data_IF_266744883428
#
_entry.id   IF_266744883428
#
_cell.length_a   1.000
_cell.length_b   1.000
_cell.length_c   1.000
_cell.angle_alpha   90.00
_cell.angle_beta   90.00
_cell.angle_gamma   90.00
#
_symmetry.space_group_name_H-M   'P 1'
#
loop_
_entity.id
_entity.type
_entity.pdbx_description
1 polymer ?
#
# COMPACT_ATOMS: atom_id res chain seq x y z
N UNK A 1 -3.13 7.27 28.23
CA UNK A 1 -2.72 6.22 26.86
C UNK A 1 -2.21 6.84 25.91
N UNK A 2 -0.94 6.90 25.26
CA UNK A 2 -0.13 8.09 24.22
C UNK A 2 -0.76 7.53 22.69
N UNK A 3 -1.28 5.96 22.14
CA UNK A 3 -1.79 5.86 21.37
C UNK A 3 -2.53 4.77 21.20
N UNK A 4 -2.97 4.60 20.35
CA UNK A 4 -4.65 2.89 20.38
C UNK A 4 -4.01 2.85 19.05
N UNK A 5 -3.70 1.37 19.09
CA UNK A 5 -3.71 0.79 17.35
C UNK A 5 -5.19 -0.51 17.31
N UNK A 6 -6.12 0.40 16.35
CA UNK A 6 -7.23 -0.19 16.13
C UNK A 6 -6.85 -1.36 15.00
N UNK A 7 -7.00 -2.79 16.09
CA UNK A 7 -6.37 -3.88 14.44
C UNK A 7 -5.25 -4.35 16.14
N UNK A 8 -4.61 -5.31 15.74
CA UNK A 8 -3.77 -6.17 15.84
C UNK A 8 -2.98 -7.81 14.86
N UNK A 9 -3.32 -7.40 14.18
CA UNK A 9 -2.99 -7.64 12.61
C UNK A 9 -1.01 -7.90 12.10
N UNK A 10 -0.56 -8.18 10.94
CA UNK A 10 0.93 -7.81 10.74
C UNK A 10 1.24 -6.29 10.99
N UNK A 11 0.65 -5.72 10.14
CA UNK A 11 0.91 -4.95 9.95
C UNK A 11 1.23 -3.91 11.50
N UNK A 12 -0.22 -4.43 12.18
CA UNK A 12 -0.10 -3.35 13.62
C UNK A 12 0.90 -3.88 14.42
N UNK A 13 1.34 -5.39 14.39
CA UNK A 13 1.92 -5.54 15.23
C UNK A 13 3.50 -5.05 15.01
N UNK A 14 3.65 -5.52 13.34
CA UNK A 14 5.08 -5.87 12.93
C UNK A 14 5.31 -4.20 12.28
N UNK A 15 4.69 -3.27 12.26
CA UNK A 15 5.04 -1.74 11.39
C UNK A 15 4.69 -0.88 12.48
N UNK A 16 3.21 -0.41 12.80
CA UNK A 16 2.87 0.44 13.96
C UNK A 16 3.19 0.37 15.35
N UNK A 17 3.39 -0.95 15.72
CA UNK A 17 3.58 -0.98 17.23
C UNK A 17 4.81 -1.30 17.64
N UNK A 18 5.27 -1.95 16.52
CA UNK A 18 7.72 -1.85 16.41
C UNK A 18 8.03 -0.15 16.54
N UNK A 19 7.48 0.39 15.48
CA UNK A 19 7.79 1.88 15.95
C UNK A 19 7.47 2.51 16.65
N UNK A 20 6.45 2.45 17.48
CA UNK A 20 6.24 3.18 18.84
C UNK A 20 7.12 2.55 20.00
N UNK A 21 7.14 1.32 19.79
CA UNK A 21 8.17 0.73 20.90
C UNK A 21 9.13 0.96 20.83
N UNK A 22 9.95 1.13 19.94
CA UNK A 22 11.44 1.96 19.43
C UNK A 22 11.58 3.31 19.90
N UNK A 23 9.85 3.92 19.63
CA UNK A 23 10.07 5.50 20.22
C UNK A 23 9.78 5.38 21.40
N UNK A 24 9.70 4.42 22.28
CA UNK A 24 9.18 4.39 23.77
C UNK A 24 8.21 5.04 23.61
N UNK A 25 6.84 5.05 23.33
CA UNK A 25 6.10 5.59 22.85
C UNK A 25 4.51 4.75 23.52
N UNK A 26 3.95 4.70 24.98
CA UNK A 26 3.03 3.84 25.13
C UNK A 26 1.63 3.63 24.18
N UNK A 27 1.35 2.76 23.77
CA UNK A 27 0.31 1.94 22.99
C UNK A 27 -0.43 0.50 23.70
N UNK A 28 -1.83 0.98 23.06
CA UNK A 28 -2.46 -0.67 23.42
C UNK A 28 -3.09 -0.82 21.86
N UNK A 29 -3.18 -2.57 21.50
CA UNK A 29 -4.32 -2.81 20.73
C UNK A 29 -5.51 -2.90 20.79
N UNK A 30 -6.55 -2.19 19.93
CA UNK A 30 -8.17 -2.86 19.66
C UNK A 30 -7.94 -4.09 19.13
N UNK A 31 -8.52 -5.49 19.03
CA UNK A 31 -8.47 -6.00 18.63
C UNK A 31 -9.91 -7.57 18.75
N UNK A 32 -10.12 -7.26 17.21
CA UNK A 32 -11.74 -8.27 17.26
C UNK A 32 -11.57 -9.49 17.40
N UNK A 33 -10.29 -10.48 17.25
CA UNK A 33 -10.27 -11.24 17.87
C UNK A 33 -10.24 -11.62 19.35
N UNK A 34 -11.21 -12.33 19.91
CA UNK A 34 -10.50 -12.10 21.67
C UNK A 34 -9.49 -13.13 21.75
N UNK A 35 -9.36 -14.05 21.63
CA UNK A 35 -8.00 -15.60 21.17
C UNK A 35 -6.94 -14.30 20.89
N UNK A 36 -7.22 -13.73 20.07
CA UNK A 36 -5.30 -12.81 20.06
C UNK A 36 -5.45 -11.65 21.12
N UNK A 37 -6.67 -11.18 21.48
CA UNK A 37 -6.61 -10.32 22.41
C UNK A 37 -6.20 -11.15 23.66
N UNK A 38 -6.50 -12.46 23.78
CA UNK A 38 -6.36 -12.93 24.95
C UNK A 38 -4.66 -13.02 25.49
N UNK A 39 -4.06 -13.84 23.95
CA UNK A 39 -2.78 -14.35 23.79
C UNK A 39 -1.69 -13.03 24.27
N UNK A 40 -2.39 -11.70 23.76
CA UNK A 40 -1.29 -10.54 23.80
C UNK A 40 -0.90 -9.97 25.12
N UNK A 41 -2.20 -9.91 26.07
CA UNK A 41 -2.07 -10.00 27.17
C UNK A 41 -1.74 -11.12 27.87
N UNK A 42 -1.96 -12.24 27.65
CA UNK A 42 -1.19 -13.25 28.58
C UNK A 42 0.45 -13.23 28.66
N UNK A 43 0.75 -12.94 27.11
CA UNK A 43 2.59 -13.19 26.84
C UNK A 43 2.75 -11.70 26.77
N UNK A 44 2.19 -11.01 26.98
CA UNK A 44 2.91 -9.21 27.54
C UNK A 44 4.10 -9.16 26.19
N UNK A 45 4.40 -9.76 25.48
CA UNK A 45 5.14 -9.65 24.19
C UNK A 45 4.96 -10.42 23.48
N UNK A 46 5.69 -10.11 21.95
CA UNK A 46 5.70 -10.76 20.55
C UNK A 46 7.04 -9.88 20.13
N UNK A 47 7.47 -11.35 18.98
CA UNK A 47 8.52 -11.11 18.38
C UNK A 47 8.15 -10.03 16.98
N UNK A 48 8.90 -9.48 16.37
CA UNK A 48 9.29 -8.77 15.05
C UNK A 48 10.47 -9.36 14.85
N UNK A 49 10.51 -10.26 13.55
CA UNK A 49 11.40 -10.60 13.03
C UNK A 49 11.82 -9.52 11.32
N UNK A 50 13.24 -8.88 11.49
CA UNK A 50 13.13 -8.20 10.07
C UNK A 50 14.00 -9.14 8.93
N UNK A 51 13.30 -9.31 7.86
CA UNK A 51 13.89 -10.62 6.59
C UNK A 51 14.98 -10.08 6.33
N UNK A 52 15.79 -10.83 6.04
CA UNK A 52 17.40 -10.59 5.81
C UNK A 52 18.27 -9.73 6.48
N UNK A 53 17.72 -9.16 7.96
CA UNK A 53 18.55 -8.56 8.66
C UNK A 53 18.64 -8.92 10.08
N UNK A 54 18.81 -10.05 10.91
CA UNK A 54 18.17 -10.54 11.76
C UNK A 54 19.12 -9.83 13.35
N UNK A 55 20.10 -8.64 12.43
CA UNK A 55 20.86 -8.60 13.70
C UNK A 55 19.29 -7.28 14.39
N UNK A 56 18.62 -7.02 13.72
CA UNK A 56 17.42 -5.72 14.09
C UNK A 56 16.01 -6.18 14.46
N UNK A 57 16.14 -7.57 14.90
CA UNK A 57 14.79 -8.46 15.25
C UNK A 57 14.50 -7.66 16.38
N UNK A 58 13.53 -7.37 17.09
CA UNK A 58 13.13 -7.00 18.10
C UNK A 58 11.95 -7.54 18.92
N UNK A 59 12.03 -7.78 20.51
CA UNK A 59 11.22 -8.19 21.18
C UNK A 59 10.08 -7.12 21.52
N UNK A 60 8.96 -6.78 20.92
CA UNK A 60 8.08 -5.65 21.48
C UNK A 60 7.65 -6.28 23.07
N UNK A 61 7.72 -5.64 24.47
CA UNK A 61 7.66 -5.94 25.71
C UNK A 61 6.58 -4.99 26.11
N UNK A 62 5.51 -5.19 27.57
CA UNK A 62 4.46 -4.65 27.57
C UNK A 62 3.44 -4.36 26.83
N UNK A 63 3.25 -5.18 25.70
CA UNK A 63 2.16 -5.19 24.57
C UNK A 63 0.70 -5.65 25.46
N UNK A 64 -0.51 -4.66 25.15
CA UNK A 64 -1.39 -4.71 26.17
C UNK A 64 -2.30 -4.95 24.68
N UNK A 65 -3.53 -5.75 24.67
CA UNK A 65 -4.97 -5.36 23.43
C UNK A 65 -6.33 -4.93 24.64
N UNK A 66 -7.07 -4.50 24.28
CA UNK A 66 -7.92 -4.58 24.37
C UNK A 66 -8.94 -5.22 23.91
N UNK A 67 -10.11 -6.00 23.68
CA UNK A 67 -11.22 -6.81 23.16
C UNK A 67 -11.82 -5.88 22.53
N UNK A 68 -12.16 -5.98 21.06
CA UNK A 68 -13.30 -5.23 20.46
C UNK A 68 -14.92 -5.01 21.46
N UNK A 69 -15.15 -5.71 21.78
CA UNK A 69 -16.08 -6.34 21.81
C UNK A 69 -16.31 -5.26 23.21
N UNK A 70 -15.26 -4.85 24.29
CA UNK A 70 -15.59 -4.48 25.36
C UNK A 70 -15.67 -2.59 24.86
N UNK A 71 -16.55 -1.97 24.62
CA UNK A 71 -17.18 -0.84 23.61
C UNK A 71 -16.46 0.44 24.77
N UNK A 72 -16.66 0.52 26.12
CA UNK A 72 -16.63 1.00 27.16
C UNK A 72 -14.93 1.43 27.62
N UNK A 73 -13.98 0.50 27.41
CA UNK A 73 -12.43 0.29 27.64
C UNK A 73 -12.07 0.73 26.13
N UNK A 74 -12.73 0.08 24.72
CA UNK A 74 -11.92 1.12 23.58
C UNK A 74 -12.28 2.49 23.59
N UNK A 75 -13.37 3.00 24.02
CA UNK A 75 -13.51 4.34 23.76
C UNK A 75 -13.27 5.53 25.03
N UNK A 76 -12.78 5.02 26.21
CA UNK A 76 -12.27 5.38 27.58
C UNK A 76 -10.15 5.55 26.64
N UNK A 77 -9.84 4.24 26.33
CA UNK A 77 -8.69 4.23 25.74
C UNK A 77 -8.78 5.44 24.30
N UNK A 78 -9.51 5.81 23.50
CA UNK A 78 -9.54 6.36 22.50
C UNK A 78 -9.80 8.01 22.61
N UNK A 79 -10.47 7.93 23.64
CA UNK A 79 -10.47 9.49 24.75
C UNK A 79 -9.22 9.68 25.13
N UNK A 80 -8.48 8.78 26.04
CA UNK A 80 -7.35 9.35 26.57
C UNK A 80 -6.24 9.49 25.63
N UNK A 81 -6.35 9.06 24.11
CA UNK A 81 -5.13 8.83 23.31
C UNK A 81 -4.91 10.41 22.54
N UNK A 82 -3.94 10.43 22.16
CA UNK A 82 -2.89 11.41 21.19
C UNK A 82 -3.27 11.09 19.78
N UNK A 83 -2.59 9.79 19.63
CA UNK A 83 -3.26 9.40 18.20
C UNK A 83 -3.71 7.90 18.12
N UNK A 84 -4.67 7.71 17.14
CA UNK A 84 -4.99 6.64 16.84
C UNK A 84 -5.01 5.99 16.10
N UNK A 85 -4.26 4.93 15.66
CA UNK A 85 -3.52 3.92 14.15
C UNK A 85 -5.08 3.29 14.10
N UNK A 86 -5.41 2.67 12.72
CA UNK A 86 -6.44 1.85 12.51
C UNK A 86 -5.20 0.88 11.34
N UNK A 87 -5.55 -0.51 10.97
CA UNK A 87 -4.58 -1.40 10.71
C UNK A 87 -5.79 -2.48 11.07
N UNK A 88 -6.86 -2.63 10.19
CA UNK A 88 -8.12 -3.66 10.10
C UNK A 88 -8.50 -4.22 9.16
N UNK A 89 -8.17 -3.41 7.99
CA UNK A 89 -8.36 -3.65 6.59
C UNK A 89 -9.65 -2.49 5.94
N UNK A 90 -9.64 -2.60 4.96
CA UNK A 90 -10.06 -1.12 4.73
C UNK A 90 -11.75 -1.60 4.54
N UNK A 91 -12.13 -2.69 4.57
CA UNK A 91 -13.46 -3.29 4.16
C UNK A 91 -14.27 -3.39 5.54
N UNK A 92 -13.40 -3.03 6.72
CA UNK A 92 -14.03 -2.95 8.25
C UNK A 92 -13.48 -1.65 8.64
N UNK A 93 -13.41 -0.72 7.88
CA UNK A 93 -13.27 1.01 8.54
C UNK A 93 -14.56 1.44 9.02
N UNK A 94 -15.75 0.88 8.68
CA UNK A 94 -16.76 1.46 8.43
C UNK A 94 -17.62 0.97 10.59
N UNK A 95 -16.82 -0.41 10.66
CA UNK A 95 -17.47 -0.75 11.85
C UNK A 95 -16.59 -0.21 13.07
N UNK A 96 -15.61 0.93 12.37
CA UNK A 96 -14.64 1.79 13.88
C UNK A 96 -15.70 3.03 14.04
N UNK A 97 -16.37 2.90 12.93
CA UNK A 97 -17.13 4.31 12.79
C UNK A 97 -17.44 4.88 14.68
N UNK A 98 -18.72 3.89 15.29
CA UNK A 98 -19.18 3.96 16.29
C UNK A 98 -18.38 4.22 17.29
N UNK A 99 -17.37 3.31 17.42
CA UNK A 99 -16.07 3.42 18.84
C UNK A 99 -15.58 5.03 18.76
N UNK A 100 -15.22 5.06 17.34
CA UNK A 100 -14.45 6.90 17.33
C UNK A 100 -15.40 7.98 17.72
N UNK A 101 -16.73 7.50 16.89
CA UNK A 101 -17.59 8.61 17.77
C UNK A 101 -17.50 8.81 18.86
N UNK A 102 -17.66 7.78 19.71
CA UNK A 102 -17.95 8.15 21.64
C UNK A 102 -16.71 8.19 21.86
N UNK A 103 -15.81 7.85 21.32
CA UNK A 103 -14.45 8.29 22.34
C UNK A 103 -14.01 9.50 21.68
N UNK A 104 -14.55 10.22 20.46
CA UNK A 104 -14.22 11.76 20.39
C UNK A 104 -14.73 12.24 21.01
N UNK A 105 -16.23 12.11 21.36
CA UNK A 105 -17.50 12.82 22.38
C UNK A 105 -16.90 12.73 23.80
N UNK A 106 -16.37 11.47 24.44
CA UNK A 106 -15.56 11.10 25.99
C UNK A 106 -14.71 12.83 25.66
N UNK A 107 -13.24 12.61 24.38
CA UNK A 107 -12.42 13.57 24.53
C UNK A 107 -13.07 14.91 24.49
N UNK A 108 -14.01 14.94 23.71
CA UNK A 108 -14.53 16.45 23.83
C UNK A 108 -14.57 17.16 25.00
N UNK A 109 -14.71 16.31 26.20
CA UNK A 109 -15.57 16.82 27.53
C UNK A 109 -13.82 17.24 28.47
N UNK A 110 -13.21 16.26 27.71
CA UNK A 110 -11.52 16.41 28.78
C UNK A 110 -10.20 17.64 27.83
N UNK A 111 -10.58 17.67 26.54
CA UNK A 111 -10.56 18.62 25.72
C UNK A 111 -8.83 17.56 25.14
N UNK A 112 -8.19 18.57 24.19
CA UNK A 112 -6.39 18.24 23.69
C UNK A 112 -6.68 17.71 22.54
N UNK A 113 -5.84 17.27 21.46
CA UNK A 113 -5.87 17.17 20.35
C UNK A 113 -6.18 15.40 19.95
N UNK A 114 -6.62 15.08 18.92
CA UNK A 114 -6.55 13.85 18.54
C UNK A 114 -6.08 13.33 16.74
N UNK A 115 -5.51 12.19 16.67
CA UNK A 115 -5.24 12.11 15.33
C UNK A 115 -5.40 11.40 14.87
N UNK A 116 -6.47 10.52 14.12
CA UNK A 116 -6.75 9.28 13.33
C UNK A 116 -5.72 9.21 12.38
N UNK A 117 -4.67 8.02 12.26
CA UNK A 117 -3.72 7.69 11.38
C UNK A 117 -4.73 6.59 10.47
N UNK A 118 -4.75 6.82 9.20
CA UNK A 118 -5.26 4.80 8.86
C UNK A 118 -4.38 4.76 8.03
N UNK A 119 -3.66 3.38 8.12
CA UNK A 119 -2.71 2.53 7.74
C UNK A 119 -3.08 1.41 7.05
N UNK A 120 -4.51 2.14 6.42
CA UNK A 120 -5.17 0.31 5.31
C UNK A 120 -4.34 0.57 3.65
N UNK A 121 -4.13 0.29 2.94
CA UNK A 121 -4.32 -0.08 1.46
C UNK A 121 -5.70 -0.15 1.09
N UNK A 122 -6.41 1.07 0.74
CA UNK A 122 -7.79 1.39 0.64
C UNK A 122 -7.72 2.69 -0.30
N UNK A 123 -8.80 3.52 -0.99
CA UNK A 123 -9.13 4.42 -1.49
C UNK A 123 -9.89 5.50 -0.37
N UNK A 124 -9.45 6.40 -0.12
CA UNK A 124 -9.74 7.70 0.88
C UNK A 124 -10.11 7.03 2.28
N UNK A 125 -9.11 6.15 3.03
CA UNK A 125 -9.66 5.44 3.95
C UNK A 125 -9.80 6.68 5.50
N UNK A 126 -8.74 7.59 5.58
CA UNK A 126 -9.64 8.78 6.15
C UNK A 126 -11.15 9.59 6.16
N UNK A 127 -10.84 9.62 4.74
CA UNK A 127 -12.73 10.12 4.48
C UNK A 127 -13.90 9.39 4.91
N UNK A 128 -13.84 8.17 4.64
CA UNK A 128 -14.22 6.74 5.27
C UNK A 128 -15.23 7.22 6.49
N UNK A 129 -13.88 7.33 7.48
CA UNK A 129 -13.75 7.62 8.81
C UNK A 129 -14.64 8.32 9.25
N UNK A 130 -14.07 9.73 8.26
CA UNK A 130 -14.22 11.19 8.58
C UNK A 130 -16.05 11.34 8.30
N UNK A 131 -16.21 11.12 7.19
CA UNK A 131 -17.67 11.16 6.80
C UNK A 131 -18.71 10.31 7.54
N UNK A 132 -18.02 9.43 8.49
CA UNK A 132 -19.09 8.37 9.07
C UNK A 132 -19.19 8.72 10.33
N UNK A 133 -18.27 9.69 10.73
CA UNK A 133 -18.55 10.45 12.32
C UNK A 133 -18.98 11.68 12.55
N UNK A 134 -18.72 12.48 11.41
CA UNK A 134 -19.35 13.48 10.90
C UNK A 134 -21.41 13.35 10.82
N UNK A 135 -21.52 12.17 10.52
CA UNK A 135 -22.96 12.05 10.39
C UNK A 135 -23.40 11.61 11.73
N UNK A 136 -22.57 11.26 12.42
CA UNK A 136 -23.16 10.21 14.17
C UNK A 136 -22.66 11.20 15.18
N UNK A 137 -22.07 11.78 14.97
CA UNK A 137 -21.04 12.59 16.36
C UNK A 137 -22.49 13.40 16.79
N UNK A 138 -22.38 13.69 18.25
CA UNK A 138 -23.52 14.68 18.30
C UNK A 138 -23.38 15.87 18.76
N UNK A 139 -24.17 16.71 18.63
CA UNK A 139 -24.06 18.44 18.41
C UNK A 139 -23.18 18.80 19.29
N UNK A 140 -23.35 18.67 20.49
CA UNK A 140 -22.39 19.41 21.56
C UNK A 140 -20.84 18.84 21.29
N UNK A 141 -20.07 17.96 20.52
CA UNK A 141 -18.94 17.76 20.37
C UNK A 141 -18.49 18.14 19.13
N UNK A 142 -19.90 18.59 17.81
CA UNK A 142 -19.34 19.06 16.42
C UNK A 142 -17.34 20.10 16.51
N UNK A 143 -17.81 21.09 17.38
CA UNK A 143 -17.11 22.10 17.09
C UNK A 143 -15.77 22.08 17.41
N UNK A 144 -15.69 20.69 18.70
CA UNK A 144 -14.39 19.66 18.72
C UNK A 144 -13.83 19.16 18.21
N UNK A 145 -14.53 18.27 17.44
CA UNK A 145 -14.38 17.50 16.21
C UNK A 145 -13.93 17.96 14.89
N UNK A 146 -14.39 19.52 14.75
CA UNK A 146 -13.70 19.99 13.51
C UNK A 146 -12.53 20.46 13.54
N UNK A 147 -12.33 21.07 14.68
CA UNK A 147 -11.12 21.94 15.30
C UNK A 147 -9.74 21.21 16.08
N UNK A 148 -10.49 19.72 17.21
CA UNK A 148 -9.19 19.35 17.71
C UNK A 148 -9.25 17.91 17.04
N UNK A 149 -9.42 16.98 15.67
CA UNK A 149 -9.62 15.85 15.72
C UNK A 149 -9.13 16.07 14.21
N UNK A 150 -7.72 15.64 13.93
CA UNK A 150 -7.38 14.95 12.69
C UNK A 150 -7.30 13.79 12.09
N UNK A 151 -8.18 13.75 11.04
CA UNK A 151 -8.46 12.53 10.65
C UNK A 151 -7.57 11.78 8.92
N UNK A 152 -6.14 11.53 8.59
CA UNK A 152 -5.25 11.63 7.49
C UNK A 152 -5.05 10.30 7.59
N UNK A 153 -4.10 10.15 6.49
CA UNK A 153 -3.83 8.77 5.47
C UNK A 153 -2.26 8.18 5.76
N UNK A 154 -2.01 7.39 6.13
CA UNK A 154 -0.72 7.40 6.19
C UNK A 154 -0.78 6.36 4.73
N UNK A 155 1.12 6.01 4.07
CA UNK A 155 1.18 4.71 3.37
C UNK A 155 2.14 3.71 4.19
N UNK A 156 1.81 2.71 3.80
CA UNK A 156 2.51 1.46 4.64
C UNK A 156 3.26 0.91 3.49
N UNK A 157 4.39 1.01 3.42
CA UNK A 157 5.96 0.41 2.10
C UNK A 157 6.01 -0.60 2.99
N UNK A 158 6.19 -1.06 4.73
CA UNK A 158 6.38 -2.43 5.06
C UNK A 158 5.89 -3.41 4.60
N UNK A 159 6.45 -4.41 3.61
CA UNK A 159 5.34 -6.19 4.08
C UNK A 159 5.37 -6.31 5.31
N UNK A 160 4.31 -6.55 5.67
CA UNK A 160 4.01 -8.36 6.65
C UNK A 160 4.04 -9.51 6.19
N UNK A 161 4.94 -10.48 6.23
CA UNK A 161 4.36 -11.75 5.36
C UNK A 161 4.27 -13.15 6.90
N UNK A 162 3.53 -14.01 6.30
CA UNK A 162 3.10 -14.90 7.62
C UNK A 162 4.73 -15.79 8.04
N UNK A 163 4.60 -15.75 9.28
CA UNK A 163 5.86 -16.63 9.89
C UNK A 163 5.92 -18.08 9.45
N UNK A 164 6.23 -19.04 9.25
CA UNK A 164 6.16 -20.54 8.91
C UNK A 164 5.87 -21.34 10.48
N UNK A 165 5.05 -22.60 10.21
CA UNK A 165 4.84 -23.03 10.93
C UNK A 165 5.96 -23.32 12.31
N UNK A 166 6.89 -23.71 12.20
CA UNK A 166 8.09 -23.47 13.17
C UNK A 166 8.07 -22.44 14.14
N UNK A 167 8.37 -21.42 13.40
CA UNK A 167 8.42 -20.16 14.12
C UNK A 167 6.89 -19.85 14.85
N UNK A 168 6.11 -19.80 14.27
CA UNK A 168 4.55 -20.33 14.90
C UNK A 168 4.05 -20.63 15.98
N UNK A 169 4.74 -22.29 16.12
CA UNK A 169 5.20 -22.81 17.16
C UNK A 169 5.21 -22.58 18.46
N UNK A 170 6.76 -21.64 18.03
CA UNK A 170 7.65 -21.21 19.29
C UNK A 170 7.24 -19.91 19.83
N UNK A 171 6.48 -18.66 18.83
CA UNK A 171 5.90 -17.66 19.40
C UNK A 171 4.68 -17.44 18.22
N UNK A 172 3.84 -17.51 18.91
CA UNK A 172 2.57 -17.42 17.64
C UNK A 172 2.17 -16.20 17.51
N UNK A 173 2.57 -15.16 18.03
CA UNK A 173 2.69 -13.89 18.16
C UNK A 173 4.06 -13.35 17.43
N UNK A 174 4.58 -13.65 16.56
CA UNK A 174 5.88 -13.21 15.99
C UNK A 174 5.35 -12.98 14.32
N UNK A 175 6.12 -12.33 14.10
CA UNK A 175 5.24 -11.07 12.67
C UNK A 175 6.99 -10.94 12.03
N UNK A 176 6.94 -11.53 10.78
CA UNK A 176 7.92 -11.27 9.69
C UNK A 176 7.97 -10.16 8.88
N UNK A 177 8.33 -9.13 8.99
CA UNK A 177 8.53 -8.33 7.85
C UNK A 177 9.70 -7.92 7.53
N UNK A 178 9.27 -6.96 6.28
CA UNK A 178 10.32 -6.44 4.94
C UNK A 178 11.44 -5.11 6.28
N UNK A 179 12.45 -5.32 6.15
CA UNK A 179 13.74 -3.81 6.23
C UNK A 179 13.16 -2.31 6.08
N UNK A 180 12.19 -2.26 6.34
CA UNK A 180 11.89 -1.01 5.78
C UNK A 180 11.40 0.33 6.44
N UNK A 181 11.57 0.94 7.03
CA UNK A 181 11.20 2.14 8.09
C UNK A 181 10.53 3.43 7.78
N UNK A 182 10.58 3.54 6.61
CA UNK A 182 9.69 5.11 6.49
C UNK A 182 7.70 4.61 6.43
N UNK A 183 7.26 5.90 7.41
CA UNK A 183 6.47 5.76 7.59
C UNK A 183 5.50 7.67 7.28
N UNK A 184 5.19 7.62 6.07
CA UNK A 184 4.64 8.64 5.16
C UNK A 184 3.33 9.08 5.71
N UNK A 185 3.04 9.64 5.70
CA UNK A 185 1.68 10.52 6.64
C UNK A 185 1.15 11.84 5.95
N UNK A 186 -0.14 12.25 5.56
CA UNK A 186 -0.53 13.09 5.17
C UNK A 186 -0.43 14.03 6.67
N UNK A 187 0.48 15.51 6.28
CA UNK A 187 -0.10 16.93 7.13
C UNK A 187 -0.62 17.13 6.90
N UNK A 188 -1.28 17.34 5.94
CA UNK A 188 -2.56 18.78 5.65
C UNK A 188 -3.48 18.36 6.96
N UNK A 189 -4.43 17.54 7.45
CA UNK A 189 -5.21 17.30 7.98
C UNK A 189 -4.62 16.63 9.26
N UNK A 190 -3.56 17.30 9.90
CA UNK A 190 -2.80 16.83 11.24
C UNK A 190 -3.38 18.04 12.39
N UNK A 191 -3.79 17.73 13.32
CA UNK A 191 -3.80 18.78 14.25
C UNK A 191 -2.70 19.01 15.67
N UNK A 192 -2.41 20.09 15.28
CA UNK A 192 -1.27 19.70 16.54
C UNK A 192 0.16 19.56 16.45
N UNK A 193 0.43 18.51 17.41
CA UNK A 193 1.52 18.08 17.19
C UNK A 193 1.86 16.52 17.04
N UNK A 194 2.68 15.84 16.85
CA UNK A 194 2.55 14.49 16.65
C UNK A 194 3.45 13.94 17.50
N UNK A 195 3.31 13.02 18.55
CA UNK A 195 4.63 12.19 19.25
C UNK A 195 5.58 11.86 18.49
N UNK A 196 7.49 11.67 18.28
CA UNK A 196 8.20 11.69 17.19
C UNK A 196 8.25 10.24 17.33
N UNK A 197 7.66 9.46 16.36
CA UNK A 197 7.55 8.27 15.97
C UNK A 197 8.73 7.85 15.16
N UNK A 198 9.37 7.07 15.21
CA UNK A 198 10.33 6.42 14.10
C UNK A 198 9.98 6.24 12.83
N UNK A 199 11.13 6.95 12.42
CA UNK A 199 10.29 6.59 10.89
C UNK A 199 8.94 7.78 10.17
N UNK A 200 8.26 8.26 10.73
CA UNK A 200 7.43 8.73 10.76
C UNK A 200 7.99 10.37 10.01
N UNK A 201 7.41 10.40 8.57
CA UNK A 201 7.57 11.31 7.56
C UNK A 201 6.43 12.06 7.22
N UNK A 202 6.04 13.46 8.05
CA UNK A 202 4.78 14.53 7.49
C UNK A 202 4.74 14.90 6.01
N UNK A 203 3.88 14.60 5.35
CA UNK A 203 4.06 14.82 3.49
C UNK A 203 3.25 16.03 3.38
N UNK A 204 3.55 16.80 3.07
CA UNK A 204 2.91 18.33 3.19
C UNK A 204 1.67 17.62 1.47
N UNK A 205 2.41 17.64 0.18
CA UNK A 205 1.68 16.93 -0.69
C UNK A 205 1.84 15.67 -0.88
N UNK A 206 0.43 15.35 -0.11
CA UNK A 206 0.44 14.03 0.00
C UNK A 206 -0.19 13.12 -0.99
N UNK A 207 -1.18 13.98 -1.84
CA UNK A 207 -1.62 13.36 -3.14
C UNK A 207 -0.72 13.42 -4.54
N UNK A 208 0.61 14.14 -4.42
CA UNK A 208 1.27 13.97 -5.46
C UNK A 208 2.42 13.05 -4.62
N UNK A 209 2.52 12.94 -3.29
CA UNK A 209 3.27 11.82 -2.94
C UNK A 209 2.57 10.49 -3.67
N UNK A 210 1.26 9.93 -2.87
CA UNK A 210 0.73 8.74 -3.51
C UNK A 210 0.69 8.41 -5.40
N UNK A 211 0.81 9.50 -6.24
CA UNK A 211 0.76 9.11 -7.10
C UNK A 211 2.34 9.31 -7.58
N UNK A 212 3.25 9.83 -6.85
CA UNK A 212 4.24 9.34 -7.08
C UNK A 212 4.51 7.98 -6.62
N UNK A 213 4.42 7.52 -5.70
CA UNK A 213 4.60 6.25 -5.01
C UNK A 213 3.62 5.09 -6.20
N UNK A 214 2.71 5.38 -6.14
CA UNK A 214 1.55 4.36 -7.72
C UNK A 214 2.69 4.37 -8.71
N UNK A 215 2.95 5.47 -9.64
CA UNK A 215 3.29 5.10 -11.13
C UNK A 215 5.00 4.83 -11.02
N UNK A 216 5.47 4.85 -9.41
CA UNK A 216 7.08 4.30 -9.08
C UNK A 216 6.88 2.90 -8.62
N UNK A 217 6.13 2.91 -7.83
CA UNK A 217 6.28 1.28 -7.26
C UNK A 217 5.54 0.08 -7.79
N UNK A 218 4.01 0.66 -8.16
CA UNK A 218 3.05 -0.10 -8.73
C UNK A 218 3.63 -0.17 -10.26
N UNK A 219 3.84 0.57 -11.02
CA UNK A 219 4.19 0.74 -12.14
C UNK A 219 5.38 -0.06 -12.31
N UNK A 220 6.40 -0.62 -11.57
CA UNK A 220 7.27 -1.12 -11.69
C UNK A 220 6.89 -2.84 -11.34
N UNK A 221 6.00 -2.61 -10.11
CA UNK A 221 5.83 -4.22 -9.90
C UNK A 221 4.70 -5.18 -10.84
N UNK A 222 4.11 -4.12 -11.82
CA UNK A 222 3.04 -4.04 -12.64
C UNK A 222 3.96 -5.16 -13.46
N UNK A 223 5.09 -4.11 -14.11
CA UNK A 223 6.03 -4.72 -15.40
C UNK A 223 6.51 -5.31 -15.19
N UNK A 224 7.22 -5.76 -14.19
CA UNK A 224 8.34 -7.08 -13.62
C UNK A 224 7.58 -8.24 -13.24
N UNK A 225 5.55 -8.39 -12.69
CA UNK A 225 4.66 -9.07 -12.65
C UNK A 225 4.71 -9.31 -14.72
N UNK A 226 3.90 -8.66 -15.12
CA UNK A 226 4.09 -9.09 -16.39
C UNK A 226 5.01 -9.54 -17.56
N UNK A 227 5.92 -8.68 -17.38
CA UNK A 227 6.91 -9.27 -18.04
C UNK A 227 7.51 -10.34 -18.01
N UNK A 228 7.78 -11.01 -15.92
CA UNK A 228 7.89 -12.08 -15.92
C UNK A 228 7.40 -12.84 -15.91
N UNK A 229 5.86 -13.07 -16.13
CA UNK A 229 5.16 -14.13 -16.20
C UNK A 229 5.25 -14.32 -18.14
N UNK A 230 5.47 -13.63 -19.26
CA UNK A 230 5.48 -13.78 -20.34
C UNK A 230 6.86 -14.86 -20.49
N UNK A 231 7.92 -14.53 -19.56
CA UNK A 231 9.30 -15.50 -19.39
C UNK A 231 9.30 -16.62 -18.74
N UNK A 232 8.10 -16.67 -17.75
CA UNK A 232 7.94 -18.30 -16.86
C UNK A 232 8.47 -18.62 -15.50
N UNK A 233 8.66 -17.18 -15.10
CA UNK A 233 9.15 -16.38 -13.53
C UNK A 233 7.85 -17.08 -13.13
N UNK A 234 7.84 -17.55 -11.48
CA UNK A 234 7.13 -17.42 -10.51
C UNK A 234 6.92 -16.89 -9.50
N UNK A 235 8.64 -15.62 -9.41
CA UNK A 235 8.71 -14.88 -8.14
C UNK A 235 9.17 -13.67 -8.83
N UNK A 236 8.07 -12.44 -7.67
CA UNK A 236 8.99 -11.23 -8.43
C UNK A 236 10.21 -10.72 -8.21
N UNK A 237 11.05 -11.74 -7.20
CA UNK A 237 12.45 -11.46 -7.08
C UNK A 237 13.44 -12.34 -7.93
N UNK A 238 13.03 -13.38 -8.57
CA UNK A 238 13.75 -13.71 -9.58
C UNK A 238 13.61 -12.82 -10.74
N UNK A 239 12.24 -12.72 -11.14
CA UNK A 239 12.40 -11.98 -12.19
C UNK A 239 12.93 -10.49 -12.09
N UNK A 240 12.95 -9.64 -11.24
CA UNK A 240 13.26 -8.79 -10.36
C UNK A 240 15.10 -8.97 -11.20
N UNK A 241 15.91 -9.98 -10.98
CA UNK A 241 16.89 -10.16 -11.21
C UNK A 241 17.60 -10.26 -12.62
N UNK A 242 15.94 -10.53 -13.99
CA UNK A 242 16.61 -11.20 -15.12
C UNK A 242 16.67 -9.69 -15.85
N UNK A 243 18.16 -10.15 -16.42
CA UNK A 243 18.75 -8.52 -17.34
C UNK A 243 18.17 -8.27 -18.51
N UNK A 244 16.73 -8.87 -18.84
CA UNK A 244 16.03 -8.47 -19.61
C UNK A 244 14.63 -7.64 -19.10
N UNK A 245 14.28 -8.06 -18.32
CA UNK A 245 13.32 -7.41 -17.06
C UNK A 245 14.09 -5.95 -16.64
N UNK A 246 14.91 -6.19 -16.40
CA UNK A 246 15.91 -5.08 -15.68
C UNK A 246 16.50 -4.17 -16.66
N UNK A 247 16.29 -4.15 -17.80
CA UNK A 247 16.75 -3.08 -19.09
C UNK A 247 15.08 -2.61 -19.21
N UNK A 248 14.11 -3.62 -19.13
CA UNK A 248 12.46 -2.60 -19.03
C UNK A 248 12.19 -1.91 -18.08
N UNK A 249 12.46 -2.46 -17.13
CA UNK A 249 12.20 -1.64 -15.55
C UNK A 249 13.13 -0.28 -15.01
N UNK A 250 14.31 -0.15 -15.76
CA UNK A 250 15.05 0.54 -15.73
C UNK A 250 14.30 1.54 -16.80
N UNK A 251 13.86 1.37 -17.80
CA UNK A 251 13.62 2.37 -18.70
C UNK A 251 11.71 2.76 -18.23
N UNK A 252 11.08 1.91 -17.63
CA UNK A 252 9.92 2.56 -17.21
C UNK A 252 10.25 2.91 -16.24
N UNK A 253 11.11 3.32 -14.95
CA UNK A 253 11.71 4.05 -14.08
C UNK A 253 12.31 5.58 -14.41
N UNK A 254 12.86 5.50 -15.49
CA UNK A 254 13.06 6.75 -16.35
C UNK A 254 12.13 7.91 -16.66
N UNK A 255 11.09 6.82 -17.47
CA UNK A 255 10.15 7.73 -18.01
C UNK A 255 9.15 8.24 -16.73
N UNK A 256 8.70 7.44 -16.22
CA UNK A 256 8.08 7.68 -15.02
C UNK A 256 8.80 8.66 -14.27
N UNK A 257 9.91 8.57 -13.90
CA UNK A 257 10.76 9.45 -13.18
C UNK A 257 10.76 11.43 -13.97
N UNK A 258 10.83 11.25 -14.79
CA UNK A 258 11.11 12.65 -15.54
C UNK A 258 9.48 13.01 -15.72
N UNK A 259 8.44 12.45 -15.92
CA UNK A 259 7.22 12.94 -15.80
C UNK A 259 6.76 13.57 -14.75
N UNK A 260 7.40 12.68 -13.85
CA UNK A 260 6.88 13.09 -12.10
C UNK A 260 7.70 14.13 -11.89
N UNK A 261 8.85 14.04 -11.74
CA UNK A 261 9.49 15.44 -11.52
C UNK A 261 9.04 16.81 -12.36
N UNK A 262 8.63 16.99 -13.41
CA UNK A 262 7.91 17.75 -14.27
C UNK A 262 6.55 18.20 -13.54
N UNK A 263 5.69 17.25 -13.21
CA UNK A 263 4.56 17.16 -12.62
C UNK A 263 4.34 17.94 -11.21
N UNK A 264 5.37 17.55 -10.73
CA UNK A 264 5.24 17.77 -8.96
C UNK A 264 6.48 18.65 -8.38
N UNK A 265 7.27 19.10 -9.35
CA UNK A 265 8.34 19.64 -9.29
C UNK A 265 9.74 19.20 -8.41
N UNK A 266 9.61 17.94 -7.98
CA UNK A 266 10.22 17.20 -7.48
C UNK A 266 11.52 17.12 -8.07
N UNK A 267 13.15 17.46 -7.25
CA UNK A 267 14.73 17.08 -8.10
C UNK A 267 14.14 15.65 -8.90
N UNK A 268 14.64 15.52 -9.97
CA UNK A 268 15.07 14.22 -10.55
C UNK A 268 15.55 13.34 -10.15
N UNK A 269 16.93 13.85 -9.22
CA UNK A 269 17.83 12.99 -8.80
C UNK A 269 16.99 12.34 -7.14
N UNK A 270 16.39 13.60 -6.75
CA UNK A 270 15.27 12.80 -5.62
C UNK A 270 14.53 11.80 -6.11
N UNK A 271 13.98 11.60 -7.08
CA UNK A 271 13.12 10.65 -8.04
C UNK A 271 13.71 9.70 -8.45
N UNK A 272 15.19 9.67 -8.72
CA UNK A 272 15.49 8.60 -9.12
C UNK A 272 16.22 7.90 -8.04
N UNK A 273 16.30 8.46 -6.55
CA UNK A 273 16.96 7.95 -5.29
C UNK A 273 15.52 7.30 -4.88
N UNK A 274 14.33 7.56 -5.41
CA UNK A 274 12.76 6.52 -4.80
C UNK A 274 12.94 5.67 -5.53
N UNK A 275 13.44 5.64 -7.08
CA UNK A 275 12.93 4.32 -7.77
C UNK A 275 14.25 3.71 -7.18
N UNK A 276 15.38 3.92 -7.15
CA UNK A 276 16.16 2.70 -6.84
C UNK A 276 15.57 1.73 -5.33
N UNK A 277 15.16 2.63 -4.67
CA UNK A 277 14.65 2.00 -3.16
C UNK A 277 13.23 1.01 -3.68
N UNK A 278 12.50 1.39 -5.18
CA UNK A 278 11.53 0.65 -5.02
C UNK A 278 12.50 -0.43 -5.93
N UNK A 279 13.08 -0.12 -6.51
CA UNK A 279 13.91 -1.64 -7.54
C UNK A 279 14.69 -2.27 -6.41
N UNK A 280 15.30 -2.00 -5.19
CA UNK A 280 15.91 -2.76 -4.32
C UNK A 280 14.61 -3.42 -3.22
N UNK A 281 13.41 -2.79 -3.54
CA UNK A 281 12.44 -3.69 -2.72
C UNK A 281 11.93 -4.54 -3.65
N UNK A 282 11.58 -4.53 -5.14
CA UNK A 282 11.22 -5.63 -5.91
C UNK A 282 12.42 -7.19 -5.97
N UNK A 283 13.41 -6.44 -5.78
CA UNK A 283 14.59 -7.78 -5.86
C UNK A 283 15.04 -8.12 -4.67
N UNK A 284 14.26 -7.92 -3.40
CA UNK A 284 14.27 -9.07 -2.03
C UNK A 284 13.84 -10.16 -1.94
N UNK A 285 15.03 -10.79 -2.49
CA UNK A 285 15.05 -12.63 -2.00
C UNK A 285 14.25 -12.89 -0.90
N UNK A 286 14.34 -12.21 0.35
CA UNK A 286 13.51 -12.56 1.39
C UNK A 286 12.48 -12.67 1.66
N UNK A 287 11.43 -12.02 0.31
CA UNK A 287 10.59 -11.75 0.08
C UNK A 287 9.62 -13.01 -0.59
N UNK A 288 9.21 -14.02 -0.22
CA UNK A 288 8.30 -14.55 -0.98
C UNK A 288 7.19 -13.88 -1.53
N UNK A 289 7.67 -13.37 -2.61
CA UNK A 289 5.81 -12.68 -3.59
C UNK A 289 6.14 -13.78 -5.09
N UNK A 290 4.96 -13.67 -5.30
CA UNK A 290 4.70 -14.51 -6.57
C UNK A 290 4.34 -13.58 -7.30
N UNK A 291 4.37 -13.94 -8.76
CA UNK A 291 3.69 -13.18 -10.00
C UNK A 291 2.13 -13.22 -10.09
N UNK A 292 2.11 -14.47 -10.00
CA UNK A 292 0.64 -14.63 -10.01
C UNK A 292 -0.67 -14.07 -9.17
N UNK A 293 -0.30 -13.58 -8.00
CA UNK A 293 -0.74 -12.92 -6.95
C UNK A 293 -0.47 -11.40 -7.01
N UNK A 294 0.55 -11.02 -7.83
CA UNK A 294 0.87 -9.45 -8.56
C UNK A 294 0.40 -9.09 -9.99
N UNK A 295 0.15 -10.20 -10.63
CA UNK A 295 -0.45 -10.24 -12.05
C UNK A 295 -2.09 -10.14 -12.18
N UNK A 296 -2.83 -10.51 -10.81
CA UNK A 296 -4.09 -10.65 -10.70
C UNK A 296 -4.76 -9.91 -11.14
N UNK A 297 -5.96 -9.92 -12.00
CA UNK A 297 -6.63 -8.97 -12.23
C UNK A 297 -6.49 -7.80 -13.23
N UNK A 298 -5.75 -8.12 -14.63
CA UNK A 298 -5.24 -7.29 -15.53
C UNK A 298 -5.93 -6.25 -16.47
N UNK A 299 -7.08 -6.71 -16.05
CA UNK A 299 -8.36 -5.65 -16.70
C UNK A 299 -8.27 -4.55 -16.03
N UNK A 300 -8.24 -4.53 -14.27
CA UNK A 300 -8.16 -3.79 -13.86
C UNK A 300 -6.78 -2.34 -13.96
N UNK A 301 -5.95 -3.34 -13.96
CA UNK A 301 -4.28 -2.89 -13.99
C UNK A 301 -4.04 -2.61 -15.65
N UNK A 302 -4.84 -2.83 -16.34
CA UNK A 302 -5.17 -2.02 -17.58
C UNK A 302 -5.81 -0.96 -17.99
N UNK A 303 -6.40 -0.19 -16.61
CA UNK A 303 -7.05 1.01 -16.91
C UNK A 303 -6.34 1.94 -17.09
N UNK A 304 -7.41 2.82 -17.31
CA UNK A 304 -6.62 4.06 -18.19
C UNK A 304 -5.91 5.31 -16.71
N UNK A 305 -6.22 4.91 -15.74
CA UNK A 305 -6.02 5.25 -14.70
C UNK A 305 -5.13 4.52 -13.58
N UNK A 306 -5.13 3.20 -14.05
CA UNK A 306 -3.99 2.30 -13.04
C UNK A 306 -2.54 2.89 -13.27
N UNK A 307 -1.48 1.20 -13.00
CA UNK A 307 -0.30 2.02 -12.60
C UNK A 307 0.42 1.47 -13.87
N UNK A 308 -0.58 0.74 -15.09
CA UNK A 308 0.51 1.45 -16.74
C UNK A 308 0.15 1.78 -17.26
N UNK A 309 -1.09 2.30 -17.75
CA UNK A 309 -1.78 3.39 -18.73
C UNK A 309 -1.29 4.18 -18.13
N UNK A 310 -2.25 4.21 -16.83
CA UNK A 310 -2.37 5.99 -16.04
C UNK A 310 -0.55 6.42 -15.80
N UNK A 311 0.44 5.40 -15.90
CA UNK A 311 1.68 6.01 -15.89
C UNK A 311 2.06 6.16 -17.60
N UNK A 312 2.00 5.74 -18.75
CA UNK A 312 2.29 5.90 -19.93
C UNK A 312 1.80 7.04 -20.57
N UNK A 313 0.28 7.74 -20.18
CA UNK A 313 -0.63 8.95 -20.13
C UNK A 313 -0.02 9.81 -19.98
N UNK A 314 0.40 9.55 -18.40
CA UNK A 314 1.25 11.14 -17.77
C UNK A 314 2.86 10.96 -18.29
N UNK A 315 3.18 10.24 -18.76
CA UNK A 315 4.41 10.02 -19.44
C UNK A 315 4.63 10.81 -20.87
N UNK A 316 3.62 10.65 -21.85
CA UNK A 316 3.28 11.55 -22.91
C UNK A 316 2.55 12.63 -22.27
N UNK A 317 1.94 12.71 -21.65
CA UNK A 317 1.43 14.46 -21.23
C UNK A 317 2.44 15.46 -21.32
N UNK A 318 3.49 15.00 -20.52
CA UNK A 318 4.65 15.29 -20.42
C UNK A 318 5.73 15.36 -21.32
N UNK A 319 5.47 15.15 -22.36
CA UNK A 319 6.06 15.20 -24.02
C UNK A 319 7.42 13.77 -23.58
N UNK A 320 7.11 12.77 -23.23
CA UNK A 320 8.02 11.40 -23.24
C UNK A 320 7.91 10.78 -23.67
N UNK A 321 8.36 9.64 -24.52
CA UNK A 321 7.68 8.66 -24.99
C UNK A 321 7.96 7.19 -24.18
N UNK A 322 6.49 6.78 -24.07
CA UNK A 322 6.34 5.24 -22.84
C UNK A 322 7.29 4.43 -23.61
N UNK A 323 8.27 4.25 -23.84
CA UNK A 323 8.60 2.86 -24.81
C UNK A 323 8.91 1.58 -23.88
N UNK A 324 9.21 1.75 -22.88
CA UNK A 324 8.73 0.38 -21.52
C UNK A 324 8.08 0.38 -21.00
N UNK A 325 6.96 1.56 -20.65
CA UNK A 325 5.99 1.14 -20.48
C UNK A 325 4.46 0.22 -21.44
N UNK A 326 5.04 0.67 -22.68
CA UNK A 326 4.24 0.63 -23.95
C UNK A 326 4.32 -1.24 -23.88
N UNK A 327 5.89 -1.38 -23.39
CA UNK A 327 6.20 -3.27 -23.33
C UNK A 327 5.57 -3.72 -22.40
N UNK A 328 5.27 -3.06 -21.18
CA UNK A 328 4.56 -3.68 -19.88
C UNK A 328 3.13 -3.86 -19.92
N UNK A 329 2.73 -2.87 -20.92
CA UNK A 329 1.05 -2.45 -21.40
C UNK A 329 0.91 -3.75 -22.07
N UNK A 330 1.87 -3.99 -23.25
CA UNK A 330 1.68 -4.93 -24.27
C UNK A 330 1.80 -6.62 -23.50
N UNK A 331 2.69 -6.82 -22.89
CA UNK A 331 2.83 -7.80 -21.62
C UNK A 331 1.51 -8.69 -21.17
N UNK A 332 0.76 -7.13 -20.47
CA UNK A 332 -0.19 -7.23 -19.67
C UNK A 332 -1.17 -7.72 -20.28
N UNK A 333 -1.21 -7.43 -21.50
CA UNK A 333 -2.15 -7.76 -22.44
C UNK A 333 -2.84 -9.36 -23.12
N UNK A 334 -1.28 -10.19 -22.71
CA UNK A 334 -1.16 -11.36 -23.50
C UNK A 334 -0.60 -12.36 -22.02
N UNK A 335 -1.03 -11.77 -20.82
CA UNK A 335 -0.89 -12.39 -19.32
C UNK A 335 -2.50 -13.45 -19.65
N UNK A 336 -1.76 -14.50 -19.47
CA UNK A 336 -2.54 -15.91 -19.25
C UNK A 336 -2.67 -16.44 -17.61
N UNK A 337 -3.68 -16.87 -17.15
CA UNK A 337 -3.39 -17.42 -15.37
C UNK A 337 -5.14 -17.78 -15.34
N UNK A 338 -4.93 -19.17 -15.60
CA UNK A 338 -6.02 -20.33 -15.44
C UNK A 338 -6.49 -20.14 -13.47
N UNK A 339 -7.90 -19.57 -13.66
CA UNK A 339 -8.49 -19.79 -12.30
C UNK A 339 -8.13 -17.93 -12.05
N UNK A 340 -7.87 -17.30 -12.94
CA UNK A 340 -8.17 -15.46 -12.74
C UNK A 340 -8.93 -15.14 -14.12
N UNK A 341 -10.25 -15.04 -13.38
CA UNK A 341 -11.45 -14.54 -14.39
C UNK A 341 -11.38 -13.68 -15.04
N UNK A 342 -10.75 -12.53 -14.58
CA UNK A 342 -9.79 -11.60 -15.54
C UNK A 342 -9.32 -11.54 -16.57
N UNK A 343 -7.62 -12.62 -16.20
CA UNK A 343 -7.55 -12.60 -17.13
C UNK A 343 -8.05 -13.52 -18.01
N UNK A 344 -8.37 -14.78 -18.01
CA UNK A 344 -9.90 -15.47 -18.77
C UNK A 344 -10.59 -14.62 -19.84
N UNK A 345 -11.10 -13.93 -19.16
CA UNK A 345 -11.75 -12.41 -19.65
C UNK A 345 -11.35 -11.63 -21.04
N UNK A 346 -10.00 -11.33 -20.23
CA UNK A 346 -8.90 -10.59 -20.95
C UNK A 346 -8.64 -11.44 -22.74
N UNK A 347 -7.57 -13.18 -22.06
CA UNK A 347 -7.68 -13.84 -23.19
C UNK A 347 -8.55 -13.77 -24.13
N UNK A 348 -10.21 -14.05 -23.99
CA UNK A 348 -11.15 -13.95 -24.65
C UNK A 348 -11.64 -13.01 -25.48
N UNK A 349 -11.30 -11.80 -24.88
CA UNK A 349 -11.39 -10.65 -25.37
C UNK A 349 -10.44 -10.16 -26.78
N UNK A 350 -9.23 -10.66 -26.59
CA UNK A 350 -7.93 -10.81 -27.62
C UNK A 350 -8.53 -11.69 -28.66
N UNK A 351 -8.85 -13.26 -28.09
CA UNK A 351 -9.19 -13.99 -29.22
C UNK A 351 -10.59 -13.52 -30.10
N UNK A 352 -11.83 -13.06 -29.31
CA UNK A 352 -12.61 -12.68 -30.46
C UNK A 352 -12.75 -11.30 -30.85
N UNK A 353 -12.56 -10.20 -30.24
CA UNK A 353 -12.16 -8.80 -30.52
C UNK A 353 -11.02 -8.29 -30.84
N UNK A 354 -9.97 -8.80 -30.46
CA UNK A 354 -8.70 -8.38 -30.79
C UNK A 354 -8.08 -7.28 -30.13
N UNK A 355 -6.98 -6.88 -30.14
CA UNK A 355 -5.72 -5.78 -29.27
C UNK A 355 -6.82 -4.25 -29.47
N UNK A 356 -7.60 -4.10 -30.13
CA UNK A 356 -8.00 -2.62 -30.23
C UNK A 356 -9.71 -2.58 -29.22
N UNK A 357 -9.71 -3.61 -29.34
CA UNK A 357 -11.10 -3.64 -28.53
C UNK A 357 -10.63 -3.67 -26.95
N UNK A 358 -9.33 -4.32 -26.81
CA UNK A 358 -8.97 -3.86 -25.25
C UNK A 358 -8.20 -2.71 -24.87
N UNK A 359 -7.81 -1.77 -26.25
CA UNK A 359 -6.95 -0.61 -26.15
C UNK A 359 -8.45 0.31 -25.72
N UNK A 360 -9.78 0.18 -26.33
CA UNK A 360 -10.82 0.88 -26.40
C UNK A 360 -11.46 0.82 -25.31
N UNK A 361 -11.55 -0.64 -24.44
CA UNK A 361 -12.82 -1.01 -23.44
C UNK A 361 -12.22 -0.82 -22.21
N UNK A 362 -10.84 -1.70 -21.76
CA UNK A 362 -10.34 -1.56 -21.56
C UNK A 362 -9.27 -0.78 -20.73
N UNK A 363 -8.23 -0.47 -22.29
CA UNK A 363 -7.60 1.03 -21.15
C UNK A 363 -8.00 2.18 -21.64
N UNK A 364 -9.24 2.53 -22.24
CA UNK A 364 -9.67 3.74 -22.58
C UNK A 364 -8.76 4.26 -23.61
N UNK A 365 -8.61 3.85 -24.59
CA UNK A 365 -7.44 4.38 -25.49
C UNK A 365 -8.16 4.72 -26.50
N UNK A 366 -7.62 5.50 -27.59
CA UNK A 366 -7.76 5.32 -29.02
C UNK A 366 -6.76 4.46 -29.40
N UNK A 367 -7.01 3.41 -30.42
CA UNK A 367 -6.15 2.91 -30.93
C UNK A 367 -5.19 2.71 -32.09
N UNK A 368 -5.42 4.08 -32.75
CA UNK A 368 -5.19 4.77 -33.31
C UNK A 368 -4.29 5.78 -32.99
N UNK A 369 -4.74 6.56 -31.99
CA UNK A 369 -3.85 7.20 -30.88
C UNK A 369 -2.38 6.87 -30.96
N UNK A 370 -1.63 7.87 -30.43
CA UNK A 370 -0.19 7.85 -29.72
C UNK A 370 0.43 6.50 -29.48
N UNK A 371 -0.81 6.28 -27.93
CA UNK A 371 -0.46 5.18 -26.95
C UNK A 371 -0.52 3.85 -27.53
N UNK A 372 -1.99 4.18 -28.82
CA UNK A 372 -2.42 2.74 -29.32
C UNK A 372 -1.47 2.13 -29.80
N UNK A 373 -1.08 3.25 -30.56
CA UNK A 373 -0.01 2.51 -32.27
C UNK A 373 1.19 1.65 -31.60
N UNK A 374 1.81 3.07 -30.22
CA UNK A 374 2.93 2.36 -29.79
C UNK A 374 3.15 0.99 -28.75
N UNK A 375 1.57 0.64 -28.23
CA UNK A 375 1.73 -0.50 -27.98
C UNK A 375 1.42 -1.37 -28.90
N UNK A 376 0.76 -1.48 -29.75
CA UNK A 376 0.67 -2.19 -31.44
C UNK A 376 2.04 -2.64 -31.32
N UNK A 377 2.90 -1.17 -31.51
CA UNK A 377 4.54 -1.85 -32.39
C UNK A 377 5.09 -2.39 -31.09
N UNK A 378 4.99 -1.96 -29.70
CA UNK A 378 5.66 -2.99 -28.82
C UNK A 378 4.60 -4.47 -28.56
N UNK A 379 3.43 -5.16 -29.30
CA UNK A 379 3.65 -6.51 -29.65
C UNK A 379 4.13 -6.69 -30.55
N UNK A 380 4.26 -6.32 -31.71
CA UNK A 380 4.93 -6.85 -32.65
C UNK A 380 6.32 -7.06 -32.55
N UNK A 381 6.80 -6.20 -31.30
CA UNK A 381 8.51 -6.55 -31.10
C UNK A 381 8.68 -7.79 -30.27
N UNK A 382 7.20 -7.80 -29.27
CA UNK A 382 7.60 -8.69 -28.23
C UNK A 382 7.08 -10.48 -28.95
N UNK A 383 6.32 -10.32 -30.17
CA UNK A 383 6.50 -11.37 -30.92
C UNK A 383 8.04 -11.97 -31.74
N UNK A 384 9.01 -10.72 -32.07
CA UNK A 384 9.95 -10.86 -33.10
C UNK A 384 11.05 -11.65 -31.64
N UNK A 385 10.80 -11.12 -30.45
CA UNK A 385 11.40 -11.82 -29.62
C UNK A 385 11.15 -12.93 -28.78
N UNK A 386 9.97 -13.55 -29.22
CA UNK A 386 9.17 -15.23 -29.22
C UNK A 386 8.88 -14.98 -27.49
N UNK A 387 8.66 -13.78 -27.42
CA UNK A 387 7.95 -13.94 -25.91
C UNK A 387 6.47 -14.28 -25.91
N UNK A 388 6.08 -14.11 -26.87
CA UNK A 388 4.16 -14.52 -26.81
C UNK A 388 4.23 -14.78 -28.52
N UNK A 389 3.02 -15.93 -28.67
CA UNK A 389 2.75 -16.31 -29.88
C UNK A 389 1.13 -15.40 -30.15
N UNK A 390 0.82 -15.57 -31.68
CA UNK A 390 -0.34 -15.39 -31.90
C UNK A 390 -1.65 -16.15 -31.41
#
# INVERSE_FOLDING_TARGET
MKCVILGAGKIARGFVGHLLFLSKIPFAFVEKSDSLADMINERGQYTVNILGNPQKNCVVRGAKAIRFSDVEAVTDAIAEAEVVFTSVGGKNLKDLVPLLTEGIEKKSKTGGNLNVITCENWKLPATVLRNGVEETICEEAKEYFENHVGMTEAVIMRSGIEADKELLEMDPLIVNVQDFWEFPVDASRIVGELPPILGLKLIPEFTGFLERKFYTYNAANGTTSFVGALLGYEKIADAAHDERILKILDGVYMETAQALSKKHHFPLEEQLAFTLTSKKKLQDDTIVDFIERNARDPIRKLGKDDRLVGSARLVLEYGIRPDHLAIAIAAAMYYVSPGDEFAEKLVKMREEEGIDAILEKVCEQDPNGELGLLVKEKIALLKEWGWIHE
#
